data_IF_692005282089
#
_entry.id   IF_692005282089
#
_cell.length_a   1.000
_cell.length_b   1.000
_cell.length_c   1.000
_cell.angle_alpha   90.00
_cell.angle_beta   90.00
_cell.angle_gamma   90.00
#
_symmetry.space_group_name_H-M   'P 1'
#
loop_
_entity.id
_entity.type
_entity.pdbx_description
1 polymer ?
#
# COMPACT_ATOMS: atom_id res chain seq x y z
N UNK A 1 8.39 10.65 3.93
CA UNK A 1 8.74 9.31 4.57
C UNK A 1 7.07 8.72 3.88
N UNK A 2 6.08 9.65 4.72
CA UNK A 2 4.48 9.33 4.45
C UNK A 2 4.31 8.52 3.20
N UNK A 3 4.45 9.78 2.33
CA UNK A 3 3.74 9.91 0.94
C UNK A 3 4.32 8.58 -0.22
N UNK A 4 5.41 8.26 0.36
CA UNK A 4 6.39 7.47 -0.44
C UNK A 4 6.05 6.10 0.08
N UNK A 5 5.24 6.04 1.07
CA UNK A 5 4.89 4.65 1.88
C UNK A 5 3.58 4.37 1.24
N UNK A 6 2.70 5.24 2.06
CA UNK A 6 1.51 5.74 0.96
C UNK A 6 0.62 5.27 -0.50
N UNK A 7 2.05 5.42 -1.63
CA UNK A 7 2.15 5.29 -3.17
C UNK A 7 2.47 3.68 -3.43
N UNK A 8 3.11 3.42 -2.62
CA UNK A 8 4.18 2.23 -2.69
C UNK A 8 3.33 0.79 -3.66
N UNK A 9 2.09 0.90 -2.20
CA UNK A 9 0.98 0.03 -2.69
C UNK A 9 0.40 -0.02 -4.19
N UNK A 10 0.62 1.23 -4.62
CA UNK A 10 -0.29 1.66 -5.99
C UNK A 10 1.07 0.83 -7.19
N UNK A 11 2.30 1.47 -6.92
CA UNK A 11 3.31 0.95 -7.47
C UNK A 11 3.22 -0.92 -7.68
N UNK A 12 3.19 -1.04 -6.52
CA UNK A 12 3.37 -2.68 -6.65
C UNK A 12 2.33 -3.26 -7.29
N UNK A 13 0.88 -2.76 -7.20
CA UNK A 13 -0.41 -3.08 -8.11
C UNK A 13 0.14 -3.15 -9.94
N UNK A 14 0.19 -1.84 -10.10
CA UNK A 14 0.63 -2.35 -11.04
C UNK A 14 2.06 -2.56 -12.17
N UNK A 15 3.13 -2.58 -11.21
CA UNK A 15 4.38 -3.92 -11.32
C UNK A 15 3.59 -5.17 -11.55
N UNK A 16 2.36 -5.64 -10.89
CA UNK A 16 2.16 -6.87 -10.75
C UNK A 16 0.85 -7.68 -11.77
N UNK A 17 0.43 -6.08 -12.22
CA UNK A 17 -0.44 -6.16 -13.42
C UNK A 17 0.20 -6.66 -14.79
N UNK A 18 1.25 -5.95 -14.94
CA UNK A 18 1.95 -6.52 -16.08
C UNK A 18 2.27 -7.71 -16.37
N UNK A 19 2.45 -8.41 -14.70
CA UNK A 19 3.00 -9.66 -15.13
C UNK A 19 2.15 -10.88 -15.06
N UNK A 20 1.11 -10.48 -14.47
CA UNK A 20 -0.58 -11.54 -14.30
C UNK A 20 -1.54 -11.69 -15.28
N UNK A 21 -1.65 -9.99 -16.04
CA UNK A 21 -2.45 -10.20 -16.68
C UNK A 21 -3.87 -10.72 -16.91
N UNK A 22 -4.51 -10.47 -15.58
CA UNK A 22 -5.63 -11.73 -14.86
C UNK A 22 -6.91 -10.58 -15.55
N UNK A 23 -7.76 -11.04 -16.93
CA UNK A 23 -8.75 -10.54 -16.97
C UNK A 23 -9.82 -10.11 -15.73
N UNK A 24 -10.24 -9.03 -15.86
CA UNK A 24 -11.44 -8.31 -14.91
C UNK A 24 -13.09 -9.76 -14.64
N UNK A 25 -13.55 -10.11 -13.80
CA UNK A 25 -15.02 -10.41 -13.57
C UNK A 25 -15.96 -9.82 -14.60
N UNK A 26 -16.72 -11.05 -15.03
CA UNK A 26 -17.60 -10.53 -16.49
C UNK A 26 -18.37 -9.52 -15.80
N UNK A 27 -18.85 -8.40 -16.26
CA UNK A 27 -19.70 -7.35 -15.67
C UNK A 27 -21.13 -7.71 -15.87
N UNK A 28 -21.33 -8.80 -16.86
CA UNK A 28 -22.66 -9.07 -17.06
C UNK A 28 -23.61 -10.44 -16.52
N UNK A 29 -22.43 -11.10 -15.60
CA UNK A 29 -22.57 -11.84 -14.54
C UNK A 29 -23.22 -11.52 -13.45
N UNK A 30 -22.75 -10.02 -13.54
CA UNK A 30 -23.85 -9.18 -11.94
C UNK A 30 -25.17 -8.63 -11.97
N UNK A 31 -25.58 -8.96 -11.02
CA UNK A 31 -26.99 -8.77 -10.45
C UNK A 31 -27.38 -7.20 -10.83
N UNK A 32 -25.98 -6.17 -10.66
CA UNK A 32 -25.98 -4.41 -10.94
C UNK A 32 -25.05 -4.26 -11.05
N UNK A 33 -24.48 -3.66 -12.28
CA UNK A 33 -23.31 -3.33 -12.82
C UNK A 33 -23.04 -1.77 -12.03
N UNK A 34 -22.64 -1.23 -10.93
CA UNK A 34 -22.89 -0.31 -10.41
C UNK A 34 -21.75 0.56 -10.60
N UNK A 35 -20.46 0.34 -11.08
CA UNK A 35 -19.73 1.46 -12.52
C UNK A 35 -18.79 0.38 -13.39
N UNK A 36 -18.71 0.31 -14.43
CA UNK A 36 -17.01 0.12 -14.88
C UNK A 36 -16.15 0.54 -14.39
N UNK A 37 -14.91 0.30 -14.10
CA UNK A 37 -13.71 0.03 -13.65
C UNK A 37 -13.57 0.29 -15.65
N UNK A 38 -12.54 1.28 -15.53
CA UNK A 38 -11.34 1.62 -16.76
C UNK A 38 -10.29 0.41 -16.44
N UNK A 39 -9.89 -0.61 -17.20
CA UNK A 39 -8.81 -0.59 -17.39
C UNK A 39 -8.93 -2.50 -17.68
N UNK A 40 -7.97 -3.17 -18.42
CA UNK A 40 -7.68 -4.89 -18.24
C UNK A 40 -7.76 -5.86 -16.76
N UNK A 41 -7.04 -5.43 -16.51
CA UNK A 41 -6.08 -6.26 -15.72
C UNK A 41 -6.88 -6.12 -14.00
N UNK A 42 -7.13 -7.69 -13.47
CA UNK A 42 -7.55 -7.28 -11.91
C UNK A 42 -6.86 -7.68 -11.21
N UNK A 43 -5.87 -8.51 -11.36
CA UNK A 43 -5.18 -8.58 -10.43
C UNK A 43 -3.57 -7.83 -10.38
N UNK A 44 -3.33 -7.86 -8.98
CA UNK A 44 -3.95 -7.24 -8.08
C UNK A 44 -4.81 -5.93 -7.80
N UNK A 45 -5.53 -5.79 -6.87
CA UNK A 45 -6.44 -4.42 -6.77
C UNK A 45 -5.96 -3.25 -6.13
N UNK A 46 -5.35 -2.53 -6.96
CA UNK A 46 -4.71 -1.24 -6.76
C UNK A 46 -5.45 -0.17 -5.84
N UNK A 47 -6.37 0.04 -5.63
CA UNK A 47 -7.57 0.04 -4.56
C UNK A 47 -7.28 -0.33 -3.08
N UNK A 48 -7.10 -1.84 -2.93
CA UNK A 48 -6.54 -2.16 -1.74
C UNK A 48 -5.63 -2.30 -1.40
N UNK A 49 -4.37 -2.75 -2.55
CA UNK A 49 -3.44 -1.73 -2.18
C UNK A 49 -2.81 -0.98 -1.68
N UNK A 50 -3.49 0.22 -2.09
CA UNK A 50 -3.35 1.70 -1.41
C UNK A 50 -3.91 1.85 -0.28
N UNK A 51 -5.13 1.26 0.23
CA UNK A 51 -5.59 1.18 1.51
C UNK A 51 -4.94 0.85 2.30
N UNK A 52 -3.97 -0.48 1.94
CA UNK A 52 -3.23 -1.07 2.62
C UNK A 52 -1.94 -0.46 3.62
N UNK A 53 -1.41 0.48 2.17
CA UNK A 53 0.17 0.88 2.17
C UNK A 53 -0.12 1.87 3.08
N UNK A 54 -1.44 2.93 2.67
CA UNK A 54 -2.26 4.10 3.57
C UNK A 54 -2.21 3.58 5.39
N UNK A 55 -2.67 2.90 5.33
CA UNK A 55 -2.66 2.32 6.51
C UNK A 55 -1.74 1.76 7.66
N UNK A 56 -0.77 1.74 6.74
CA UNK A 56 0.69 1.41 7.35
C UNK A 56 1.37 2.92 7.21
N UNK A 57 1.20 4.02 6.44
CA UNK A 57 1.44 5.29 6.47
C UNK A 57 1.21 6.01 7.57
N UNK A 58 -0.43 5.65 7.85
CA UNK A 58 -0.81 6.41 8.81
C UNK A 58 -0.55 6.20 10.31
N UNK A 59 -0.35 4.38 10.26
CA UNK A 59 0.15 4.08 11.46
C UNK A 59 1.64 4.67 11.71
N UNK A 60 2.48 4.49 11.11
CA UNK A 60 3.94 4.72 11.17
C UNK A 60 3.75 6.23 11.02
N UNK A 61 2.88 7.49 11.31
CA UNK A 61 2.77 8.92 11.19
C UNK A 61 2.54 8.83 12.92
N UNK A 62 1.50 8.04 13.10
CA UNK A 62 1.01 8.16 14.77
C UNK A 62 2.02 7.20 15.94
N UNK A 63 2.77 6.44 15.36
CA UNK A 63 4.16 5.59 15.88
C UNK A 63 4.16 6.34 17.28
N UNK A 64 4.59 5.95 18.31
CA UNK A 64 4.98 6.34 19.35
C UNK A 64 3.63 7.15 20.33
N UNK A 65 2.57 7.53 19.47
CA UNK A 65 1.60 8.73 20.63
C UNK A 65 0.54 7.17 20.98
N UNK A 66 -0.35 8.13 21.57
CA UNK A 66 -1.87 7.58 22.15
C UNK A 66 -2.62 7.26 21.25
N UNK A 67 -2.10 7.65 19.82
CA UNK A 67 -3.27 7.43 18.88
C UNK A 67 -2.62 5.81 17.90
N UNK A 68 -1.30 5.52 17.99
CA UNK A 68 -0.79 4.65 17.24
C UNK A 68 -2.16 2.98 17.10
N UNK A 69 -2.34 2.65 18.32
CA UNK A 69 -3.67 1.96 18.43
C UNK A 69 -4.88 1.92 17.42
N UNK A 70 -5.47 3.12 17.22
CA UNK A 70 -6.27 3.45 16.84
C UNK A 70 -6.43 3.25 15.40
N UNK A 71 -4.73 4.43 14.92
CA UNK A 71 -4.52 4.06 13.56
C UNK A 71 -4.39 3.19 13.32
N UNK A 72 -3.96 1.92 13.56
CA UNK A 72 -3.87 0.40 13.08
C UNK A 72 -5.36 -0.02 13.14
N UNK A 73 -6.20 -0.06 13.92
CA UNK A 73 -7.64 -0.67 13.90
C UNK A 73 -8.41 0.14 12.65
N UNK A 74 -8.25 1.90 12.92
CA UNK A 74 -9.20 2.15 11.55
C UNK A 74 -8.70 2.25 10.71
N UNK A 75 -7.40 1.63 10.25
CA UNK A 75 -6.32 1.62 8.85
C UNK A 75 -7.16 0.11 8.70
N UNK A 76 -6.63 -0.95 9.27
CA UNK A 76 -7.53 -1.89 9.06
C UNK A 76 -8.82 -2.40 8.05
N UNK A 77 -9.39 -1.39 9.38
CA UNK A 77 -11.01 -1.15 9.23
C UNK A 77 -11.65 -0.46 7.40
N UNK A 78 -10.41 0.45 7.66
CA UNK A 78 -10.70 1.22 5.88
C UNK A 78 -10.43 0.12 5.11
N UNK A 79 -9.14 -0.50 5.10
CA UNK A 79 -8.98 -1.50 4.17
C UNK A 79 -9.90 -2.20 3.89
N UNK A 80 -10.50 -3.12 4.72
CA UNK A 80 -11.53 -4.09 5.00
C UNK A 80 -12.75 -3.35 4.06
N UNK A 81 -13.21 -2.40 4.34
CA UNK A 81 -13.93 -1.36 3.59
C UNK A 81 -13.94 -1.43 2.29
N UNK A 82 -12.74 -1.09 1.81
CA UNK A 82 -12.25 -0.79 0.69
C UNK A 82 -12.73 -1.96 0.06
N UNK A 83 -12.13 -3.35 0.37
CA UNK A 83 -11.75 -4.51 0.06
C UNK A 83 -13.22 -5.28 -0.05
N UNK A 84 -14.34 -5.07 0.51
CA UNK A 84 -15.58 -4.79 0.22
C UNK A 84 -16.36 -4.59 -1.09
N UNK A 85 -15.78 -2.97 -0.56
CA UNK A 85 -16.29 -2.31 -2.03
C UNK A 85 -16.21 -3.10 -3.38
N UNK A 86 -14.72 -3.47 -3.21
CA UNK A 86 -14.39 -4.14 -4.52
C UNK A 86 -14.97 -5.68 -5.03
N UNK A 87 -15.34 -6.16 -4.01
CA UNK A 87 -15.92 -7.29 -4.31
C UNK A 87 -17.40 -7.33 -4.48
N UNK A 88 -18.23 -5.84 -3.50
CA UNK A 88 -19.33 -5.70 -3.72
C UNK A 88 -19.98 -5.58 -5.34
N UNK A 89 -19.30 -4.01 -5.53
CA UNK A 89 -19.21 -3.82 -7.50
C UNK A 89 -18.70 -4.86 -8.42
N UNK A 90 -18.31 -6.05 -7.89
CA UNK A 90 -18.13 -7.21 -8.70
C UNK A 90 -16.53 -6.80 -9.85
N UNK A 91 -15.84 -6.04 -9.55
CA UNK A 91 -14.62 -6.10 -10.46
C UNK A 91 -13.70 -6.81 -10.25
N UNK A 92 -13.50 -7.51 -8.65
CA UNK A 92 -12.56 -8.22 -8.46
C UNK A 92 -12.79 -9.28 -7.74
N UNK A 93 -11.69 -10.33 -8.05
CA UNK A 93 -12.03 -11.53 -7.40
C UNK A 93 -11.57 -11.71 -5.89
N UNK A 94 -11.58 -12.17 -5.02
CA UNK A 94 -11.56 -12.50 -3.56
C UNK A 94 -9.87 -12.76 -3.64
N UNK A 95 -9.33 -13.57 -4.34
CA UNK A 95 -8.03 -13.72 -4.33
C UNK A 95 -7.29 -12.54 -5.14
N UNK A 96 -7.46 -11.56 -5.74
CA UNK A 96 -7.00 -10.47 -5.97
C UNK A 96 -7.03 -9.36 -5.24
N UNK A 97 -8.00 -9.05 -4.03
CA UNK A 97 -7.91 -9.20 -2.66
C UNK A 97 -6.94 -9.50 -2.07
N UNK A 98 -6.55 -10.55 -1.89
CA UNK A 98 -5.70 -11.23 -0.72
C UNK A 98 -4.66 -10.87 -1.62
N UNK A 99 -4.18 -11.18 -2.91
CA UNK A 99 -2.98 -10.74 -3.33
C UNK A 99 -2.37 -9.05 -3.21
N UNK A 100 -3.59 -7.90 -3.17
CA UNK A 100 -3.78 -6.44 -2.78
C UNK A 100 -2.36 -6.61 -1.54
N UNK A 101 -3.37 -7.35 -0.42
CA UNK A 101 -2.76 -7.11 1.13
C UNK A 101 -1.12 -7.99 1.36
N UNK A 102 -1.40 -8.66 0.61
CA UNK A 102 0.32 -9.60 0.17
C UNK A 102 1.23 -8.38 -0.29
N UNK A 103 0.75 -8.20 -1.88
CA UNK A 103 1.52 -6.78 -2.07
C UNK A 103 2.14 -5.78 -1.99
N UNK A 104 0.83 -5.11 -1.64
CA UNK A 104 0.94 -3.98 -0.56
C UNK A 104 1.92 -3.93 0.63
N UNK A 105 1.46 -5.21 1.62
CA UNK A 105 2.24 -5.17 3.09
C UNK A 105 4.09 -5.57 2.79
N UNK A 106 4.23 -6.24 1.24
CA UNK A 106 5.74 -6.45 0.90
C UNK A 106 6.26 -5.64 0.41
N UNK A 107 5.66 -4.45 -0.19
CA UNK A 107 6.43 -3.09 -1.13
C UNK A 107 7.07 -2.11 0.45
N UNK A 108 5.93 -2.01 1.45
CA UNK A 108 6.23 -1.58 2.39
C UNK A 108 6.99 -1.80 3.11
N UNK A 109 7.15 -3.31 3.42
CA UNK A 109 8.37 -4.22 4.25
C UNK A 109 9.75 -4.06 3.29
N UNK A 110 9.76 -4.18 1.91
CA UNK A 110 10.95 -3.88 1.08
C UNK A 110 11.45 -2.29 1.15
N UNK A 111 10.72 -1.04 1.05
CA UNK A 111 11.19 -0.01 1.18
C UNK A 111 11.41 0.69 2.47
N UNK A 112 10.74 -0.11 3.59
CA UNK A 112 11.76 0.18 4.91
C UNK A 112 12.60 -0.09 5.16
N UNK A 113 12.60 -1.67 4.90
CA UNK A 113 14.43 -2.43 5.39
C UNK A 113 15.21 -1.60 4.06
N UNK A 114 14.99 -1.49 3.36
CA UNK A 114 15.25 -0.78 2.19
C UNK A 114 16.60 0.61 3.11
N UNK A 115 15.89 1.44 3.45
CA UNK A 115 15.42 2.87 4.04
C UNK A 115 16.28 2.24 5.43
N UNK A 116 16.23 1.67 6.08
CA UNK A 116 16.77 1.03 7.04
C UNK A 116 18.36 1.03 6.80
N UNK A 117 18.47 0.05 5.99
CA UNK A 117 19.65 0.05 5.51
C UNK A 117 20.86 0.49 4.98
N UNK A 118 19.54 1.50 3.73
CA UNK A 118 20.62 2.50 3.22
C UNK A 118 20.95 3.72 3.90
N UNK A 119 19.89 4.06 4.98
CA UNK A 119 19.77 5.42 5.02
C UNK A 119 21.34 6.08 5.91
N UNK A 120 21.48 5.03 7.50
CA UNK A 120 23.08 4.68 8.17
C UNK A 120 23.84 4.87 7.71
N UNK A 121 24.14 4.11 6.33
CA UNK A 121 24.88 4.29 5.77
C UNK A 121 25.79 5.04 4.57
N UNK A 122 24.22 6.00 4.16
CA UNK A 122 24.86 6.91 3.58
C UNK A 122 24.82 8.16 4.21
N UNK A 123 24.11 7.94 5.39
CA UNK A 123 24.46 9.20 6.60
C UNK A 123 26.11 8.93 6.84
N UNK A 124 26.70 8.49 7.32
CA UNK A 124 28.02 7.96 7.27
C UNK A 124 29.02 8.56 6.43
N UNK A 125 28.49 8.33 4.67
CA UNK A 125 29.76 8.98 3.54
C UNK A 125 29.53 10.23 3.80
N UNK A 126 28.21 11.15 4.37
CA UNK A 126 27.80 12.27 3.59
C UNK A 126 29.18 13.43 4.38
N UNK A 127 29.90 14.21 3.34
CA UNK A 127 30.69 15.18 4.07
C UNK A 127 30.36 16.55 4.89
N UNK A 128 29.77 15.90 5.82
CA UNK A 128 28.81 16.78 6.79
C UNK A 128 29.85 17.11 8.17
N UNK A 129 30.22 18.23 7.74
CA UNK A 129 31.42 19.04 9.12
C UNK A 129 30.99 18.44 10.45
N UNK A 130 31.54 18.34 11.26
CA UNK A 130 31.19 17.74 13.01
C UNK A 130 30.49 18.38 13.67
N UNK A 131 30.60 19.80 13.22
CA UNK A 131 29.63 20.59 14.00
C UNK A 131 28.11 20.90 13.51
N UNK A 132 27.89 20.13 12.28
CA UNK A 132 26.27 19.98 11.50
C UNK A 132 25.85 19.04 12.26
N UNK A 133 26.49 17.97 12.60
CA UNK A 133 25.95 16.75 13.07
C UNK A 133 25.76 16.68 14.54
N UNK A 134 26.26 17.99 15.42
CA UNK A 134 25.48 17.75 16.58
C UNK A 134 24.49 18.50 16.71
N UNK A 135 23.93 19.08 16.02
CA UNK A 135 22.52 19.96 15.78
C UNK A 135 21.87 18.74 15.26
N UNK A 136 21.74 17.95 14.49
CA UNK A 136 20.57 17.08 13.84
C UNK A 136 20.53 15.50 15.08
N UNK A 137 21.25 15.86 16.26
CA UNK A 137 20.51 14.48 17.17
C UNK A 137 19.88 15.07 18.14
#
# INVERSE_FOLDING_TARGET
AFGLVAVSGWVASEFFKILVARQRPNPALLFDPLAPETGTDSFPSGHVSFAVTLAFAVYFLARGTRWAKFAAVAGVVAAAVVAWSRLYIGVHYPSDVVGSVLAGSAAVMLLTGCWNWLAPRAWKRLPVNAATRRFLL
#
